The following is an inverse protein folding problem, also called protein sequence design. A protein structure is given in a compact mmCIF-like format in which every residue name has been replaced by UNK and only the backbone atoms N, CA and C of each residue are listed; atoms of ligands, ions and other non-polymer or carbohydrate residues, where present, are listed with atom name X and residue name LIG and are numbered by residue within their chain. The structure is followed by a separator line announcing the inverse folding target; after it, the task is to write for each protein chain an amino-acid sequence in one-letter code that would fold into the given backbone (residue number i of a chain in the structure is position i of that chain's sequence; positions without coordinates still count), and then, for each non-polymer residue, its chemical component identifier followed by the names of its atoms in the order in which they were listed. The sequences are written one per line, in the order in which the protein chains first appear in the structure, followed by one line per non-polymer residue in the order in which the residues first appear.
data_IF_774917988488
#
_entry.id   IF_774917988488
#
_cell.length_a   1.000
_cell.length_b   1.000
_cell.length_c   1.000
_cell.angle_alpha   90.00
_cell.angle_beta   90.00
_cell.angle_gamma   90.00
#
_symmetry.space_group_name_H-M   'P 1'
#
loop_
_entity.id
_entity.type
_entity.pdbx_description
1 polymer ?
#
# COMPACT_ATOMS: atom_id res chain seq x y z
N UNK A 1 -26.59 10.38 24.32
CA UNK A 1 -25.42 10.11 23.89
C UNK A 1 -24.99 8.99 23.36
N UNK A 2 -24.92 8.49 22.58
CA UNK A 2 -24.68 6.84 21.68
C UNK A 2 -23.65 7.17 20.72
N UNK A 3 -22.43 6.76 21.56
CA UNK A 3 -20.90 6.84 21.10
C UNK A 3 -21.26 5.67 20.46
N UNK A 4 -21.98 5.09 19.16
CA UNK A 4 -21.59 3.80 18.44
C UNK A 4 -19.73 3.69 18.41
N UNK A 5 -19.38 2.56 18.91
CA UNK A 5 -18.11 1.87 18.75
C UNK A 5 -17.97 1.82 17.10
N UNK A 6 -17.41 2.53 16.76
CA UNK A 6 -16.99 2.40 15.08
C UNK A 6 -16.09 0.67 14.98
N UNK A 7 -17.47 -0.09 14.53
CA UNK A 7 -16.99 -1.76 14.52
C UNK A 7 -15.73 -1.21 13.18
N UNK A 8 -14.80 -1.05 13.19
CA UNK A 8 -14.01 -1.58 11.95
C UNK A 8 -13.94 -2.94 11.92
N UNK A 9 -14.71 -3.48 11.36
CA UNK A 9 -14.83 -5.22 11.41
C UNK A 9 -13.58 -5.23 10.28
N UNK A 10 -12.80 -6.00 10.93
CA UNK A 10 -11.72 -6.85 10.00
C UNK A 10 -11.79 -6.42 8.91
N UNK A 11 -10.56 -5.96 8.46
CA UNK A 11 -10.46 -5.97 6.78
C UNK A 11 -9.45 -6.95 6.69
N UNK A 12 -9.77 -8.42 6.16
CA UNK A 12 -8.47 -9.26 6.56
C UNK A 12 -7.43 -8.50 5.16
N UNK A 13 -7.52 -7.35 5.03
CA UNK A 13 -6.58 -6.86 3.66
C UNK A 13 -6.08 -5.27 4.51
N UNK A 14 -5.19 -5.44 3.95
CA UNK A 14 -4.04 -3.89 4.35
C UNK A 14 -5.01 -3.09 5.09
N UNK A 15 -4.51 -2.24 6.02
CA UNK A 15 -4.80 -0.77 6.35
C UNK A 15 -5.04 0.35 5.91
N UNK A 16 -6.23 0.89 5.07
CA UNK A 16 -6.70 2.10 3.94
C UNK A 16 -5.49 3.24 3.88
N UNK A 17 -5.23 3.28 5.48
CA UNK A 17 -3.80 4.34 5.23
C UNK A 17 -2.52 3.85 4.95
N UNK A 18 -2.00 2.56 4.56
CA UNK A 18 -1.01 1.80 3.72
C UNK A 18 -1.29 2.17 2.81
N UNK A 19 -2.03 2.28 1.80
CA UNK A 19 -2.57 2.31 0.53
C UNK A 19 -2.32 3.96 0.07
N UNK A 20 -2.79 4.78 0.90
CA UNK A 20 -2.46 5.91 0.52
C UNK A 20 -1.46 6.57 0.61
N UNK A 21 -0.51 5.85 1.93
CA UNK A 21 0.90 6.07 2.39
C UNK A 21 1.87 5.92 0.88
N UNK A 22 1.39 4.55 0.44
CA UNK A 22 2.66 4.16 -0.63
C UNK A 22 1.95 4.81 -1.71
N UNK A 23 0.72 5.09 -1.98
CA UNK A 23 0.60 5.89 -3.64
C UNK A 23 0.81 7.29 -3.59
N UNK A 24 1.00 7.77 -2.47
CA UNK A 24 1.25 9.23 -2.48
C UNK A 24 3.18 9.39 -2.43
N UNK A 25 3.93 8.14 -1.61
CA UNK A 25 5.10 8.06 -2.04
C UNK A 25 5.47 7.75 -3.27
N UNK A 26 5.11 6.91 -4.07
CA UNK A 26 5.22 6.65 -5.05
C UNK A 26 4.97 7.31 -6.25
N UNK A 27 3.65 8.59 -5.97
CA UNK A 27 3.76 9.52 -6.59
C UNK A 27 4.84 10.72 -6.89
N UNK A 28 4.87 10.89 -5.71
CA UNK A 28 6.71 11.82 -5.49
C UNK A 28 7.50 11.17 -6.39
N UNK A 29 8.31 9.72 -5.67
CA UNK A 29 8.87 9.02 -6.62
C UNK A 29 9.35 9.12 -8.03
N UNK A 30 7.90 8.62 -8.49
CA UNK A 30 7.61 8.71 -9.80
C UNK A 30 7.31 9.92 -10.65
N UNK A 31 7.09 10.99 -9.78
CA UNK A 31 6.66 12.40 -10.04
C UNK A 31 5.63 12.60 -11.12
N UNK A 32 5.22 11.49 -10.94
CA UNK A 32 3.90 10.91 -12.36
C UNK A 32 2.89 9.89 -11.62
N UNK A 33 1.74 10.58 -11.63
CA UNK A 33 0.46 9.52 -11.19
C UNK A 33 -0.16 8.36 -11.75
N UNK A 34 -0.02 8.11 -13.40
CA UNK A 34 0.14 6.97 -13.94
C UNK A 34 1.38 6.40 -13.87
N UNK A 35 2.50 6.48 -13.91
CA UNK A 35 3.57 5.36 -13.60
C UNK A 35 3.70 4.80 -11.86
N UNK A 36 3.24 5.27 -11.07
CA UNK A 36 3.09 5.51 -9.37
C UNK A 36 1.65 4.35 -9.72
N UNK A 37 0.66 4.53 -10.04
CA UNK A 37 -0.37 3.69 -10.11
C UNK A 37 0.19 2.52 -10.96
N UNK A 38 1.16 2.48 -12.13
CA UNK A 38 1.22 1.24 -12.65
C UNK A 38 2.44 0.55 -12.22
N UNK A 39 3.30 1.10 -11.80
CA UNK A 39 3.89 0.42 -10.31
C UNK A 39 3.46 -0.10 -9.22
N UNK A 40 2.58 0.23 -8.54
CA UNK A 40 2.08 -0.22 -7.28
C UNK A 40 1.12 -1.78 -7.99
N UNK A 41 0.88 -1.80 -9.42
CA UNK A 41 0.04 -3.35 -9.82
C UNK A 41 1.24 -4.12 -10.86
N UNK A 42 2.43 -3.43 -10.96
CA UNK A 42 3.95 -4.13 -11.55
C UNK A 42 4.12 -5.31 -10.46
N UNK A 43 4.47 -6.19 -10.72
CA UNK A 43 5.20 -7.08 -10.29
C UNK A 43 6.83 -6.83 -9.83
N UNK A 44 7.41 -6.81 -8.97
CA UNK A 44 8.58 -6.29 -8.55
C UNK A 44 9.47 -7.55 -8.17
N UNK A 45 11.16 -7.83 -8.41
CA UNK A 45 11.70 -8.79 -7.83
C UNK A 45 12.26 -8.15 -6.83
N UNK A 46 12.35 -7.32 -6.30
CA UNK A 46 12.67 -6.98 -4.84
C UNK A 46 11.39 -7.44 -4.18
N UNK A 47 10.57 -7.45 -4.43
CA UNK A 47 8.98 -7.76 -3.45
C UNK A 47 8.76 -9.59 -3.50
N UNK A 48 9.74 -10.03 -4.02
CA UNK A 48 9.34 -11.56 -4.09
C UNK A 48 9.04 -11.92 -5.46
N UNK A 49 9.00 -11.07 -6.41
CA UNK A 49 7.78 -11.31 -7.41
C UNK A 49 6.24 -10.69 -7.39
N UNK A 50 6.05 -10.08 -5.67
CA UNK A 50 4.48 -9.41 -5.36
C UNK A 50 4.65 -8.26 -6.32
N UNK A 51 3.61 -7.45 -5.77
CA UNK A 51 3.00 -6.20 -6.57
C UNK A 51 3.14 -5.80 -5.40
N UNK A 52 3.55 -4.08 -5.78
CA UNK A 52 3.51 -3.36 -4.03
C UNK A 52 2.22 -3.28 -3.45
N UNK A 53 0.90 -3.13 -4.09
CA UNK A 53 0.12 -3.42 -3.41
C UNK A 53 -0.16 -5.10 -2.91
N UNK A 54 0.18 -6.15 -3.32
CA UNK A 54 0.35 -6.92 -2.46
C UNK A 54 0.97 -7.51 -1.48
N UNK A 55 2.26 -7.04 -1.53
CA UNK A 55 3.57 -6.52 -0.64
C UNK A 55 2.81 -5.75 0.90
N UNK A 56 2.30 -4.77 0.80
CA UNK A 56 1.88 -3.98 1.48
C UNK A 56 0.72 -4.59 2.58
N UNK A 57 -0.23 -5.28 2.08
CA UNK A 57 -0.59 -6.11 2.82
C UNK A 57 -0.34 -6.81 4.35
N UNK A 58 1.32 -6.36 4.42
CA UNK A 58 2.07 -7.55 5.38
C UNK A 58 2.77 -5.95 5.55
N UNK A 59 3.06 -6.16 7.07
CA UNK A 59 4.02 -4.83 7.78
C UNK A 59 5.22 -5.23 6.95
N UNK A 60 5.96 -6.37 6.88
CA UNK A 60 7.09 -6.52 6.08
C UNK A 60 7.63 -5.92 4.85
N UNK A 61 6.30 -6.29 4.27
CA UNK A 61 6.18 -5.94 2.38
C UNK A 61 5.82 -4.89 2.25
N UNK A 62 4.75 -3.92 2.95
CA UNK A 62 4.89 -2.64 3.25
C UNK A 62 6.39 -1.85 3.44
N UNK A 63 6.83 -2.09 4.31
CA UNK A 63 8.53 -1.79 4.79
C UNK A 63 9.40 -1.65 3.68
N UNK A 64 9.40 -2.64 2.96
CA UNK A 64 10.17 -3.27 1.48
C UNK A 64 9.47 -2.43 0.33
N UNK A 65 8.43 -1.76 0.36
CA UNK A 65 7.99 -0.83 -0.78
C UNK A 65 8.63 0.46 -0.33
N UNK A 66 8.16 0.68 0.96
CA UNK A 66 8.82 2.00 1.12
C UNK A 66 10.07 1.96 0.92
N UNK A 67 11.33 0.85 1.31
CA UNK A 67 12.51 1.44 1.09
C UNK A 67 13.19 1.35 -1.25
N UNK A 68 12.13 1.22 -1.51
CA UNK A 68 12.32 1.09 -3.04
C UNK A 68 12.01 2.35 -3.77
#
# INVERSE_FOLDING_TARGET
MAGTPVNIQSTEGMPPLRLISISARAGEVFSNQEKALHWLRSPNPSLNGLTPLEAATTDTGYQEVEDI
#
